data_IF_944687792913
#
_entry.id   IF_944687792913
#
_cell.length_a   1.000
_cell.length_b   1.000
_cell.length_c   1.000
_cell.angle_alpha   90.00
_cell.angle_beta   90.00
_cell.angle_gamma   90.00
#
_symmetry.space_group_name_H-M   'P 1'
#
loop_
_entity.id
_entity.type
_entity.pdbx_description
1 polymer ?
#
# COMPACT_ATOMS: atom_id res chain seq x y z
N UNK A 1 -14.63 7.41 16.75
CA UNK A 1 -13.48 6.93 17.16
C UNK A 1 -13.24 7.77 17.81
N UNK A 2 -12.56 7.24 19.32
CA UNK A 2 -11.95 8.23 20.19
C UNK A 2 -10.13 8.02 19.52
N UNK A 3 -9.63 9.11 20.11
CA UNK A 3 -8.50 9.55 20.00
C UNK A 3 -7.70 8.76 20.82
N UNK A 4 -8.45 8.42 22.17
CA UNK A 4 -7.91 7.92 23.50
C UNK A 4 -7.21 6.96 23.01
N UNK A 5 -7.54 5.61 22.41
CA UNK A 5 -7.10 4.11 22.17
C UNK A 5 -5.52 4.51 21.15
N UNK A 6 -4.99 5.12 20.58
CA UNK A 6 -4.06 5.57 20.07
C UNK A 6 -2.95 4.93 21.25
N UNK A 7 -2.63 4.50 22.31
CA UNK A 7 -1.41 4.59 23.12
C UNK A 7 -1.29 3.03 22.72
N UNK A 8 -0.45 2.78 21.85
CA UNK A 8 0.79 1.67 21.57
C UNK A 8 1.21 1.11 22.69
N UNK A 9 0.88 0.42 23.40
CA UNK A 9 1.56 -0.47 24.47
C UNK A 9 2.41 -1.38 24.19
N UNK A 10 3.21 -1.17 23.20
CA UNK A 10 4.51 -1.63 22.79
C UNK A 10 5.82 -1.83 23.80
N UNK A 11 5.63 -2.91 24.43
CA UNK A 11 7.54 -3.13 25.51
C UNK A 11 8.41 -2.58 24.10
N UNK A 12 9.17 -1.55 24.51
CA UNK A 12 10.49 -0.95 23.81
C UNK A 12 11.87 -2.28 24.52
N UNK A 13 11.80 -2.75 23.09
CA UNK A 13 13.00 -3.79 23.17
C UNK A 13 14.29 -3.12 23.60
N UNK A 14 15.44 -3.79 24.55
CA UNK A 14 16.53 -3.30 24.94
C UNK A 14 17.47 -2.73 23.57
N UNK A 15 17.80 -1.50 23.60
CA UNK A 15 18.88 -1.28 22.50
C UNK A 15 19.95 -1.95 23.32
N UNK A 16 20.60 -2.41 21.92
CA UNK A 16 22.56 -2.74 22.44
C UNK A 16 23.06 -1.66 22.52
N UNK A 17 23.83 -1.42 23.32
CA UNK A 17 24.95 -0.11 23.72
C UNK A 17 25.87 -0.32 22.05
N UNK A 18 25.95 0.60 21.88
CA UNK A 18 26.70 0.73 20.36
C UNK A 18 27.89 1.66 20.99
N UNK A 19 29.62 1.30 20.65
CA UNK A 19 30.52 2.27 20.51
C UNK A 19 30.82 3.17 19.70
N UNK A 20 31.66 4.11 20.13
CA UNK A 20 31.72 5.11 18.96
C UNK A 20 32.51 4.56 17.88
N UNK A 21 33.49 4.12 17.86
CA UNK A 21 33.84 3.05 16.67
C UNK A 21 32.66 2.50 15.80
N UNK A 22 32.01 1.89 16.31
CA UNK A 22 30.65 1.63 15.51
C UNK A 22 29.89 2.36 15.10
N UNK A 23 29.58 3.55 15.66
CA UNK A 23 29.05 4.85 14.95
C UNK A 23 29.65 5.64 13.82
N UNK A 24 30.81 5.79 13.83
CA UNK A 24 31.46 6.36 12.78
C UNK A 24 31.62 5.51 12.01
N UNK A 25 32.03 4.05 11.39
CA UNK A 25 32.03 3.16 10.44
C UNK A 25 30.85 3.16 10.07
N UNK A 26 29.51 3.16 10.72
CA UNK A 26 28.11 3.22 10.15
C UNK A 26 27.74 4.23 9.37
N UNK A 27 28.42 5.38 9.92
CA UNK A 27 28.19 6.90 9.29
C UNK A 27 28.55 6.99 7.98
N UNK A 28 30.01 6.46 8.41
CA UNK A 28 30.74 6.43 6.80
C UNK A 28 30.30 5.24 5.48
N UNK A 29 29.53 3.83 6.10
CA UNK A 29 28.91 3.55 5.30
C UNK A 29 27.47 4.05 4.91
N UNK A 30 26.99 4.83 5.76
CA UNK A 30 25.63 5.66 5.16
C UNK A 30 25.87 6.15 3.31
N UNK A 31 27.25 7.09 4.40
CA UNK A 31 27.82 7.89 3.46
C UNK A 31 27.92 7.44 1.70
N UNK A 32 28.80 6.00 2.16
CA UNK A 32 28.80 5.50 0.98
C UNK A 32 28.01 4.15 0.46
N UNK A 33 27.02 4.62 0.95
CA UNK A 33 25.38 3.57 0.52
C UNK A 33 25.82 1.76 0.96
N UNK A 34 26.82 1.61 1.63
CA UNK A 34 26.82 0.43 2.18
C UNK A 34 26.33 0.22 3.30
N UNK A 35 26.04 -1.13 3.22
CA UNK A 35 24.62 -1.88 4.17
C UNK A 35 25.89 -2.00 5.82
N UNK A 36 24.57 -1.13 6.93
CA UNK A 36 25.26 -1.24 8.47
C UNK A 36 25.35 -2.07 9.17
N UNK A 37 26.98 -2.09 9.34
CA UNK A 37 27.82 -3.25 10.66
C UNK A 37 26.67 -3.05 11.87
N UNK A 38 26.05 -2.44 12.56
CA UNK A 38 24.97 -2.54 13.58
C UNK A 38 24.05 -3.19 13.83
N UNK A 39 23.31 -3.17 12.15
CA UNK A 39 22.47 -4.12 11.81
C UNK A 39 22.80 -5.70 11.78
N UNK A 40 23.61 -6.05 11.67
CA UNK A 40 24.52 -7.29 11.35
C UNK A 40 24.08 -7.93 12.69
N UNK A 41 23.92 -8.22 13.48
CA UNK A 41 23.27 -8.66 14.46
C UNK A 41 21.94 -8.53 14.85
N UNK A 42 21.21 -7.65 14.06
CA UNK A 42 19.64 -8.35 13.98
C UNK A 42 19.06 -8.67 12.88
N UNK A 43 19.86 -9.51 12.24
CA UNK A 43 19.41 -10.12 10.97
C UNK A 43 19.06 -11.27 10.97
N UNK A 44 19.31 -11.84 12.16
CA UNK A 44 18.68 -13.30 11.95
C UNK A 44 17.58 -13.52 12.27
N UNK A 45 16.78 -12.26 12.17
CA UNK A 45 15.00 -12.43 12.61
C UNK A 45 14.44 -11.62 11.10
N UNK A 46 15.05 -11.32 10.61
CA UNK A 46 14.38 -10.49 9.59
C UNK A 46 15.13 -10.41 7.92
N UNK A 47 15.91 -12.17 7.91
CA UNK A 47 15.84 -12.31 6.87
C UNK A 47 14.56 -13.62 6.32
N UNK A 48 13.15 -12.97 6.67
CA UNK A 48 12.08 -13.41 5.84
C UNK A 48 12.41 -12.36 4.88
N UNK A 49 12.32 -12.94 4.04
CA UNK A 49 12.45 -12.48 2.41
C UNK A 49 10.97 -11.93 2.43
N UNK A 50 10.97 -10.07 2.98
CA UNK A 50 10.09 -9.04 2.05
C UNK A 50 10.58 -9.44 0.75
N UNK A 51 10.37 -10.22 -0.14
CA UNK A 51 10.81 -10.15 -1.60
C UNK A 51 9.85 -8.69 -1.88
N UNK A 52 10.81 -7.21 -1.45
CA UNK A 52 10.33 -6.25 -1.66
C UNK A 52 9.70 -6.65 -3.17
N UNK A 53 8.47 -5.88 -3.76
CA UNK A 53 7.74 -5.68 -5.60
C UNK A 53 8.60 -5.57 -5.98
N UNK A 54 8.79 -6.35 -7.09
CA UNK A 54 10.09 -6.42 -8.05
C UNK A 54 10.33 -4.80 -8.29
N UNK A 55 10.80 -3.91 -8.67
CA UNK A 55 11.02 -2.73 -8.64
C UNK A 55 10.67 -2.47 -9.97
N UNK A 56 10.84 -3.04 -10.46
CA UNK A 56 9.43 -3.17 -11.83
C UNK A 56 8.47 -3.61 -12.22
N UNK A 57 7.87 -4.07 -11.32
CA UNK A 57 6.54 -4.50 -10.79
C UNK A 57 5.58 -3.40 -10.04
N UNK A 58 6.27 -1.75 -10.04
CA UNK A 58 5.36 -1.36 -9.22
C UNK A 58 4.48 -0.13 -9.97
N UNK A 59 3.80 -0.90 -10.67
CA UNK A 59 2.64 0.32 -11.61
C UNK A 59 2.13 1.31 -10.07
N UNK A 60 2.65 2.97 -10.73
CA UNK A 60 2.97 3.80 -9.64
C UNK A 60 0.83 4.06 -9.57
N UNK A 61 0.20 3.81 -8.91
CA UNK A 61 -1.17 4.68 -8.28
C UNK A 61 -1.20 5.83 -7.74
N UNK A 62 -2.01 6.68 -8.27
CA UNK A 62 -2.35 7.89 -7.51
C UNK A 62 -3.78 7.79 -7.04
N UNK A 63 -3.80 8.54 -5.78
CA UNK A 63 -4.96 8.45 -4.99
C UNK A 63 -5.94 9.81 -5.78
N UNK A 64 -7.06 9.22 -5.82
CA UNK A 64 -8.35 9.78 -6.23
C UNK A 64 -9.48 9.86 -5.37
N UNK A 65 -10.46 11.29 -5.40
CA UNK A 65 -11.45 10.99 -4.66
C UNK A 65 -12.72 11.52 -5.72
N UNK A 66 -13.95 10.73 -5.51
CA UNK A 66 -14.97 10.69 -6.55
C UNK A 66 -15.97 10.77 -5.28
N UNK A 67 -17.16 11.61 -5.88
CA UNK A 67 -18.45 11.54 -5.23
C UNK A 67 -19.65 10.48 -5.86
N UNK A 68 -19.99 9.65 -4.66
CA UNK A 68 -20.72 8.50 -4.69
C UNK A 68 -21.99 8.43 -4.48
N UNK A 69 -23.24 7.80 -3.88
CA UNK A 69 -23.95 7.69 -3.51
C UNK A 69 -23.75 6.81 -2.87
N UNK A 70 -24.56 7.13 -1.95
CA UNK A 70 -24.32 6.03 -0.53
C UNK A 70 -24.68 4.32 -1.33
N UNK A 71 -25.58 4.17 -1.72
CA UNK A 71 -25.77 2.90 -2.31
C UNK A 71 -25.10 2.30 -3.27
N UNK A 72 -24.61 3.69 -4.06
CA UNK A 72 -23.25 2.57 -5.08
C UNK A 72 -22.10 2.44 -3.91
N UNK A 73 -21.77 3.06 -2.73
CA UNK A 73 -21.02 2.44 -2.05
C UNK A 73 -21.03 1.19 -0.95
N UNK A 74 -22.45 0.94 -0.44
CA UNK A 74 -23.02 -0.56 -0.37
C UNK A 74 -22.68 -1.59 -1.50
N UNK A 75 -23.15 -1.19 -2.83
CA UNK A 75 -22.73 -2.29 -4.22
C UNK A 75 -21.14 -2.25 -4.26
N UNK A 76 -20.64 -1.23 -3.65
CA UNK A 76 -18.87 -1.67 -4.31
C UNK A 76 -18.45 -2.33 -3.26
N UNK A 77 -18.75 -1.89 -1.74
CA UNK A 77 -18.46 -2.93 0.06
C UNK A 77 -19.04 -4.25 -0.45
N UNK A 78 -20.46 -4.73 -1.10
CA UNK A 78 -21.16 -6.00 -1.21
C UNK A 78 -20.00 -6.62 -2.12
N UNK A 79 -19.82 -6.23 -2.77
CA UNK A 79 -19.05 -6.88 -4.28
C UNK A 79 -17.07 -7.19 -3.62
N UNK A 80 -16.64 -6.09 -3.32
CA UNK A 80 -15.72 -6.05 -2.54
C UNK A 80 -15.41 -7.20 -1.78
N UNK A 81 -16.02 -7.60 -0.87
CA UNK A 81 -16.29 -8.29 0.66
C UNK A 81 -16.62 -9.64 -0.39
N UNK A 82 -17.56 -9.79 -1.48
CA UNK A 82 -17.89 -11.54 -1.84
C UNK A 82 -16.99 -11.79 -2.58
N UNK A 83 -16.21 -11.32 -2.80
CA UNK A 83 -15.11 -11.81 -4.48
C UNK A 83 -13.72 -11.62 -3.89
N UNK A 84 -13.49 -10.68 -2.47
CA UNK A 84 -12.17 -10.59 -1.63
C UNK A 84 -11.42 -9.67 -2.39
N UNK A 85 -11.67 -8.77 -3.48
CA UNK A 85 -11.22 -8.14 -4.34
C UNK A 85 -11.37 -6.41 -3.80
N UNK A 86 -10.15 -5.91 -3.53
CA UNK A 86 -10.30 -4.55 -2.98
C UNK A 86 -10.58 -3.31 -3.61
N UNK A 87 -12.10 -2.35 -3.05
CA UNK A 87 -12.81 -1.91 -3.48
C UNK A 87 -11.62 -0.64 -5.13
N UNK A 88 -10.38 -0.18 -5.03
CA UNK A 88 -9.91 0.11 -5.94
C UNK A 88 -9.31 -0.35 -6.82
N UNK A 89 -9.08 -1.65 -6.59
CA UNK A 89 -9.28 -2.48 -8.03
C UNK A 89 -10.31 -2.75 -8.38
N UNK A 90 -11.70 -2.94 -8.17
CA UNK A 90 -13.12 -3.25 -8.64
C UNK A 90 -13.15 -1.91 -9.67
N UNK A 91 -12.92 -0.91 -8.98
CA UNK A 91 -13.04 0.40 -9.94
C UNK A 91 -12.29 0.76 -11.12
N UNK A 92 -10.43 0.16 -11.25
CA UNK A 92 -9.31 0.17 -12.22
C UNK A 92 -10.05 -1.31 -13.05
N UNK A 93 -11.00 -2.31 -12.73
CA UNK A 93 -11.64 -3.54 -13.95
C UNK A 93 -12.32 -2.77 -14.37
N UNK A 94 -13.43 -2.10 -14.03
CA UNK A 94 -14.67 -1.12 -14.58
C UNK A 94 -14.47 -0.87 -15.74
N UNK A 95 -13.28 0.36 -15.28
CA UNK A 95 -13.16 1.53 -16.15
C UNK A 95 -12.25 0.77 -17.32
N UNK A 96 -11.42 -0.18 -17.26
CA UNK A 96 -10.69 -1.22 -18.62
C UNK A 96 -11.82 -1.71 -19.42
N UNK A 97 -12.68 -2.17 -18.77
CA UNK A 97 -13.80 -3.28 -19.48
C UNK A 97 -14.76 -2.15 -19.93
N UNK A 98 -15.35 -1.19 -19.17
CA UNK A 98 -15.55 -0.13 -19.88
C UNK A 98 -14.88 0.48 -21.18
N UNK A 99 -13.64 0.92 -21.19
CA UNK A 99 -12.63 1.42 -22.12
C UNK A 99 -13.09 0.47 -23.14
N UNK A 100 -13.01 -0.68 -23.29
CA UNK A 100 -12.97 -1.76 -24.29
C UNK A 100 -13.85 -1.49 -25.25
N UNK A 101 -15.24 -1.52 -24.67
CA UNK A 101 -16.88 -1.60 -25.45
C UNK A 101 -16.58 -0.21 -26.49
N UNK A 102 -17.27 -0.50 -27.75
CA UNK A 102 -17.73 0.37 -28.59
C UNK A 102 -17.93 1.48 -28.51
N UNK A 103 -17.75 2.60 -28.86
CA UNK A 103 -18.43 4.08 -28.59
C UNK A 103 -19.68 4.20 -28.46
N UNK A 104 -20.09 3.00 -29.56
CA UNK A 104 -21.94 3.49 -29.42
C UNK A 104 -22.43 2.26 -27.80
N UNK A 105 -22.00 1.47 -27.54
CA UNK A 105 -22.22 0.67 -26.48
C UNK A 105 -21.93 1.93 -24.85
N UNK A 106 -20.25 2.41 -25.54
CA UNK A 106 -20.41 3.41 -24.26
C UNK A 106 -21.95 4.50 -23.96
N UNK A 107 -22.15 5.29 -24.95
CA UNK A 107 -22.90 5.92 -24.84
C UNK A 107 -24.50 5.38 -24.57
N UNK A 108 -24.48 4.47 -24.93
CA UNK A 108 -25.62 3.58 -24.54
C UNK A 108 -25.80 2.97 -23.11
N UNK A 109 -24.83 3.00 -22.62
CA UNK A 109 -24.18 2.54 -20.69
C UNK A 109 -24.65 3.85 -20.31
N UNK A 110 -24.40 5.14 -20.68
CA UNK A 110 -24.18 6.95 -20.03
C UNK A 110 -25.74 7.04 -20.30
N UNK A 111 -26.02 6.97 -21.26
CA UNK A 111 -27.58 6.86 -20.98
C UNK A 111 -28.77 6.51 -20.63
N UNK A 112 -28.35 5.15 -20.07
CA UNK A 112 -29.16 4.64 -19.58
C UNK A 112 -28.53 4.32 -17.99
N UNK A 113 -28.17 5.04 -17.51
CA UNK A 113 -27.22 5.31 -16.01
C UNK A 113 -27.57 7.25 -16.05
N UNK A 114 -28.20 7.46 -16.66
CA UNK A 114 -28.76 8.88 -15.93
C UNK A 114 -29.82 9.08 -14.51
N UNK A 115 -28.35 9.27 -13.31
CA UNK A 115 -29.34 9.82 -11.92
C UNK A 115 -29.96 10.96 -12.21
#
# INVERSE_FOLDING_TARGET
>A
MSLTDLKRRKKKTPQTQVSIEDFIEDANNYAFGQPSVVSKSRKKLSRAKHKGLDKHSTKIYKHATFSLTEDAIGILDRISAEKKIAKSRLIRILIREFSVKSKHEQSTIIELSDD
#
